data_IF_760430069856
#
_entry.id   IF_760430069856
#
_cell.length_a   1.000
_cell.length_b   1.000
_cell.length_c   1.000
_cell.angle_alpha   90.00
_cell.angle_beta   90.00
_cell.angle_gamma   90.00
#
_symmetry.space_group_name_H-M   'P 1'
#
loop_
_entity.id
_entity.type
_entity.pdbx_description
1 polymer ?
#
# COMPACT_ATOMS: atom_id res chain seq x y z
N UNK A 1 11.32 17.77 -49.17
CA UNK A 1 11.24 16.14 -48.08
C UNK A 1 12.28 16.95 -46.44
N UNK A 2 10.92 16.63 -45.77
CA UNK A 2 10.84 17.78 -44.52
C UNK A 2 11.64 17.40 -43.47
N UNK A 3 12.88 18.18 -43.39
CA UNK A 3 13.39 17.96 -42.04
C UNK A 3 12.47 18.56 -40.98
N UNK A 4 11.74 18.83 -41.09
CA UNK A 4 10.52 19.64 -39.68
C UNK A 4 9.73 18.15 -38.90
N UNK A 5 9.35 16.83 -40.12
CA UNK A 5 8.76 15.74 -40.28
C UNK A 5 10.24 14.82 -38.78
N UNK A 6 10.78 14.85 -39.71
CA UNK A 6 12.28 13.84 -38.45
C UNK A 6 11.90 14.85 -37.39
N UNK A 7 12.24 16.39 -37.03
CA UNK A 7 12.17 17.05 -35.98
C UNK A 7 10.80 16.43 -35.40
N UNK A 8 9.79 16.35 -35.49
CA UNK A 8 8.93 15.62 -34.92
C UNK A 8 8.87 14.58 -34.10
N UNK A 9 9.58 13.70 -35.45
CA UNK A 9 9.61 11.97 -34.80
C UNK A 9 10.58 11.97 -34.05
N UNK A 10 11.66 12.46 -34.27
CA UNK A 10 12.60 12.44 -32.78
C UNK A 10 11.95 12.84 -30.96
N UNK A 11 11.45 14.18 -31.69
CA UNK A 11 10.80 14.70 -30.26
C UNK A 11 9.80 13.76 -29.35
N UNK A 12 9.40 12.88 -30.45
CA UNK A 12 8.12 12.13 -30.02
C UNK A 12 8.90 10.42 -29.73
N UNK A 13 9.60 10.28 -29.98
CA UNK A 13 10.52 8.76 -29.47
C UNK A 13 11.47 8.89 -28.16
N UNK A 14 11.63 10.56 -28.23
CA UNK A 14 12.19 10.72 -26.72
C UNK A 14 11.94 10.81 -25.10
N UNK A 15 9.97 11.01 -25.47
CA UNK A 15 9.42 10.33 -24.01
C UNK A 15 9.28 9.14 -23.78
N UNK A 16 10.52 8.85 -23.31
CA UNK A 16 10.71 7.68 -22.35
C UNK A 16 10.90 8.31 -21.03
N UNK A 17 10.23 8.61 -20.28
CA UNK A 17 9.86 9.55 -18.82
C UNK A 17 10.09 7.80 -18.33
N UNK A 18 11.44 7.62 -17.48
CA UNK A 18 11.43 7.19 -16.61
C UNK A 18 10.39 6.57 -15.17
N UNK A 19 9.28 6.10 -15.37
CA UNK A 19 8.84 5.79 -14.00
C UNK A 19 9.74 5.62 -12.77
N UNK A 20 9.92 6.49 -11.67
CA UNK A 20 10.56 6.20 -11.04
C UNK A 20 9.82 5.48 -10.17
N UNK A 21 10.43 4.13 -9.80
CA UNK A 21 9.66 3.63 -8.73
C UNK A 21 8.97 4.06 -7.54
N UNK A 22 7.59 3.58 -7.54
CA UNK A 22 6.33 4.22 -6.22
C UNK A 22 6.96 3.68 -5.25
N UNK A 23 7.31 4.46 -3.83
CA UNK A 23 7.65 3.91 -2.81
C UNK A 23 7.09 2.56 -2.30
N UNK A 24 7.35 1.68 -1.98
CA UNK A 24 7.09 0.52 -1.74
C UNK A 24 6.99 0.57 0.31
N UNK A 25 5.80 -0.22 0.42
CA UNK A 25 5.62 0.04 2.04
C UNK A 25 5.71 -1.83 2.57
N UNK A 26 6.43 -2.04 3.31
CA UNK A 26 6.71 -3.22 4.18
C UNK A 26 6.57 -3.33 5.27
N UNK A 27 5.76 -4.47 6.09
CA UNK A 27 5.61 -4.57 7.60
C UNK A 27 6.19 -6.20 8.29
N UNK A 28 6.93 -5.59 9.30
CA UNK A 28 7.52 -7.26 9.75
C UNK A 28 6.47 -7.51 10.67
N UNK A 29 6.64 -8.94 11.41
CA UNK A 29 5.96 -9.41 12.56
C UNK A 29 6.28 -8.94 13.89
N UNK A 30 6.74 -8.00 13.88
CA UNK A 30 7.20 -6.92 15.04
C UNK A 30 6.18 -5.60 15.01
N UNK A 31 5.52 -5.39 13.76
CA UNK A 31 4.98 -4.00 13.37
C UNK A 31 5.52 -2.91 12.98
N UNK A 32 7.45 -3.33 12.66
CA UNK A 32 8.11 -2.55 11.89
C UNK A 32 7.81 -2.03 10.43
N UNK A 33 7.28 -1.23 10.08
CA UNK A 33 6.79 0.18 9.07
C UNK A 33 7.99 0.08 8.52
N UNK A 34 8.68 -0.83 7.30
CA UNK A 34 9.25 -0.49 6.22
C UNK A 34 9.10 0.76 4.64
N UNK A 35 9.80 1.13 4.24
CA UNK A 35 9.75 1.77 2.78
C UNK A 35 11.10 1.63 2.24
N UNK A 36 10.30 0.78 1.07
CA UNK A 36 11.55 0.51 -0.23
C UNK A 36 11.38 1.39 -1.36
N UNK A 37 12.77 1.96 -1.25
CA UNK A 37 12.81 2.86 -2.23
C UNK A 37 13.52 2.16 -3.92
N UNK A 38 13.35 3.15 -4.84
CA UNK A 38 14.81 2.60 -6.02
C UNK A 38 15.91 2.15 -5.55
N UNK A 39 16.38 2.07 -4.39
CA UNK A 39 17.83 1.29 -4.57
C UNK A 39 17.15 -0.05 -4.02
N UNK A 40 16.20 -1.08 -3.62
CA UNK A 40 15.42 -1.77 -3.44
C UNK A 40 15.94 -2.33 -2.10
N UNK A 41 16.07 -1.49 -0.99
CA UNK A 41 16.44 -1.49 0.34
C UNK A 41 15.61 -0.96 1.26
N UNK A 42 14.77 -1.87 1.77
CA UNK A 42 14.35 -1.56 3.46
C UNK A 42 14.94 -0.65 3.95
N UNK A 43 14.26 0.46 4.01
CA UNK A 43 14.54 1.01 5.45
C UNK A 43 13.49 1.56 6.18
N UNK A 44 13.81 1.07 7.54
CA UNK A 44 12.74 1.29 8.63
C UNK A 44 12.19 2.55 9.17
N UNK A 45 10.98 2.64 9.04
CA UNK A 45 10.43 4.06 9.24
C UNK A 45 10.16 4.13 11.01
N UNK A 46 9.46 3.44 11.14
CA UNK A 46 9.51 3.57 12.51
C UNK A 46 8.05 2.16 13.34
N UNK A 47 8.12 1.84 14.11
CA UNK A 47 7.74 0.66 14.85
C UNK A 47 6.01 0.91 15.15
N UNK A 48 5.22 0.43 14.63
CA UNK A 48 3.48 0.79 15.31
C UNK A 48 3.35 0.41 16.43
N UNK A 49 2.54 0.79 17.43
CA UNK A 49 2.55 0.92 18.67
C UNK A 49 1.05 0.75 18.80
N UNK A 50 0.26 -0.12 19.88
CA UNK A 50 -0.94 -0.09 20.24
C UNK A 50 -1.88 -0.36 19.09
N UNK A 51 -1.24 -1.02 18.14
CA UNK A 51 -2.19 -2.01 16.73
C UNK A 51 -1.85 -3.56 16.95
N UNK A 52 -2.71 -4.40 16.64
CA UNK A 52 -2.64 -5.71 16.49
C UNK A 52 -1.52 -5.79 15.30
N UNK A 53 -0.90 -6.96 15.48
CA UNK A 53 0.51 -7.73 14.16
C UNK A 53 -1.07 -7.87 13.07
N UNK A 54 -0.20 -6.36 12.18
CA UNK A 54 -0.57 -6.63 10.88
C UNK A 54 -0.31 -7.66 10.03
N UNK A 55 -1.34 -8.09 9.35
CA UNK A 55 -0.85 -9.07 8.43
C UNK A 55 -0.74 -8.66 6.81
N UNK A 56 -1.76 -7.81 6.47
CA UNK A 56 -1.04 -7.46 5.05
C UNK A 56 -1.65 -5.53 5.08
N UNK A 57 -0.71 -4.81 4.14
CA UNK A 57 -0.68 -3.38 3.67
C UNK A 57 -1.52 -3.37 2.77
N UNK A 58 -2.04 -2.40 2.17
CA UNK A 58 -2.21 -1.52 1.13
C UNK A 58 -2.59 -0.27 1.11
N UNK A 59 -2.35 0.66 -0.09
CA UNK A 59 -2.41 2.12 -0.93
C UNK A 59 -4.24 2.46 -0.77
N UNK A 60 -5.14 3.35 -1.01
CA UNK A 60 -6.15 3.49 -1.53
C UNK A 60 -5.50 3.88 -3.00
N UNK A 61 -6.33 4.74 -3.79
CA UNK A 61 -6.39 5.66 -4.83
C UNK A 61 -5.91 7.08 -4.71
N UNK A 62 -5.75 7.47 -3.33
CA UNK A 62 -5.15 8.70 -3.17
C UNK A 62 -3.80 8.37 -2.92
N UNK A 63 -3.29 7.26 -2.31
CA UNK A 63 -1.56 7.09 -1.96
C UNK A 63 -1.98 7.15 -0.07
N UNK A 64 -3.64 6.91 0.24
CA UNK A 64 -2.85 6.86 1.85
C UNK A 64 -2.67 5.22 2.37
N UNK A 65 -1.91 4.79 3.19
CA UNK A 65 -1.55 3.30 3.61
C UNK A 65 -2.68 3.15 4.58
N UNK A 66 -2.87 1.95 4.64
CA UNK A 66 -3.89 0.89 5.63
C UNK A 66 -3.07 0.09 5.82
N UNK A 67 -3.55 -1.12 6.76
CA UNK A 67 -3.01 -2.11 7.52
C UNK A 67 -4.29 -3.19 7.66
N UNK A 68 -4.19 -4.09 7.54
CA UNK A 68 -5.56 -5.18 8.49
C UNK A 68 -4.75 -5.95 9.65
N UNK A 69 -4.72 -6.09 10.59
CA UNK A 69 -4.54 -6.90 11.81
C UNK A 69 -4.57 -8.69 11.51
N UNK A 70 -4.26 -9.97 11.78
CA UNK A 70 -4.83 -10.66 11.99
C UNK A 70 -6.29 -11.18 12.91
N UNK A 71 -6.44 -9.78 13.02
CA UNK A 71 -7.53 -9.59 14.20
C UNK A 71 -8.69 -9.48 13.39
N UNK A 72 -8.56 -8.62 12.23
CA UNK A 72 -9.67 -8.36 11.48
C UNK A 72 -9.59 -6.75 11.74
N UNK A 73 -8.93 -6.01 12.46
CA UNK A 73 -8.64 -4.43 13.11
C UNK A 73 -8.35 -3.92 11.67
N UNK A 74 -8.89 -3.18 11.16
CA UNK A 74 -8.57 -2.41 9.85
C UNK A 74 -7.93 -0.54 10.55
N UNK A 75 -6.70 -0.35 9.83
CA UNK A 75 -6.00 0.81 10.31
C UNK A 75 -6.05 1.51 9.16
N UNK A 76 -6.15 2.71 9.58
CA UNK A 76 -5.43 3.82 9.03
C UNK A 76 -4.17 3.95 9.28
N UNK A 77 -2.97 4.35 8.63
CA UNK A 77 -1.73 4.65 8.89
C UNK A 77 -0.93 5.79 8.61
N UNK A 78 -0.69 6.90 9.68
CA UNK A 78 -0.74 7.77 9.38
C UNK A 78 1.18 8.07 9.89
N UNK A 79 2.10 8.06 8.14
CA UNK A 79 3.38 7.71 8.63
C UNK A 79 4.21 9.06 8.96
N UNK A 80 4.03 10.20 8.87
CA UNK A 80 4.09 11.45 9.02
C UNK A 80 3.60 11.53 10.50
N UNK A 81 2.60 10.90 11.32
CA UNK A 81 2.21 11.53 12.57
C UNK A 81 2.83 9.80 13.15
N UNK A 82 3.29 9.11 12.97
CA UNK A 82 4.33 7.51 13.29
C UNK A 82 3.03 6.70 13.78
N UNK A 83 1.85 6.70 13.59
CA UNK A 83 0.89 6.46 14.36
C UNK A 83 -0.58 5.43 13.75
N UNK A 84 -1.39 4.75 13.99
CA UNK A 84 -2.08 4.26 13.23
C UNK A 84 -3.42 4.01 13.92
N UNK A 85 -4.47 4.52 12.96
CA UNK A 85 -5.80 5.04 13.89
C UNK A 85 -6.79 3.88 12.98
N UNK A 86 -7.39 3.13 13.93
CA UNK A 86 -8.39 2.10 13.58
C UNK A 86 -9.77 2.77 13.15
N UNK A 87 -10.09 2.37 12.02
CA UNK A 87 -11.21 2.58 11.45
C UNK A 87 -12.19 1.55 11.05
N UNK A 88 -11.61 0.41 11.45
CA UNK A 88 -13.07 -0.48 11.39
C UNK A 88 -12.55 -2.14 12.41
N UNK A 89 -13.52 -2.82 12.15
CA UNK A 89 -13.24 -4.36 13.14
C UNK A 89 -14.11 -5.28 12.62
N UNK A 90 -13.90 -5.91 11.64
CA UNK A 90 -14.35 -7.14 11.23
C UNK A 90 -14.45 -8.23 12.00
N UNK A 91 -15.60 -8.83 12.65
CA UNK A 91 -16.04 -9.74 13.42
C UNK A 91 -14.60 -11.05 13.56
N UNK A 92 -13.98 -11.26 14.17
CA UNK A 92 -13.08 -12.14 14.28
C UNK A 92 -13.64 -13.41 14.18
N UNK A 93 -14.04 -14.15 13.56
CA UNK A 93 -14.15 -15.12 12.89
C UNK A 93 -13.26 -16.02 12.13
N UNK A 94 -12.30 -15.39 11.89
CA UNK A 94 -11.20 -16.05 11.24
C UNK A 94 -10.17 -15.16 11.36
N UNK A 95 -8.39 -15.73 11.28
CA UNK A 95 -7.67 -14.81 10.84
C UNK A 95 -7.68 -13.88 9.67
N UNK A 96 -7.21 -13.22 9.71
CA UNK A 96 -7.14 -11.83 8.20
C UNK A 96 -5.96 -12.72 7.45
N UNK A 97 -5.53 -12.32 6.58
CA UNK A 97 -4.47 -12.27 6.10
C UNK A 97 -4.33 -11.51 4.28
N UNK A 98 -5.18 -10.85 3.82
CA UNK A 98 -5.33 -10.24 2.86
C UNK A 98 -6.06 -8.95 2.91
N UNK A 99 -5.70 -7.65 2.21
CA UNK A 99 -6.57 -6.52 2.30
C UNK A 99 -5.68 -5.38 0.95
N UNK A 100 -6.76 -5.71 -0.06
CA UNK A 100 -7.04 -4.50 -1.22
C UNK A 100 -7.77 -3.18 -1.17
N UNK A 101 -7.94 -2.31 -1.79
CA UNK A 101 -8.68 -1.28 -1.70
C UNK A 101 -8.32 -1.12 -3.55
N UNK A 102 -9.64 -0.94 -3.59
CA UNK A 102 -10.68 -0.97 -5.18
C UNK A 102 -10.30 0.54 -5.40
N UNK A 103 -10.65 1.26 -6.30
CA UNK A 103 -10.43 2.31 -7.37
C UNK A 103 -11.63 3.16 -6.84
N UNK A 104 -12.99 2.93 -6.44
CA UNK A 104 -13.79 3.36 -5.71
C UNK A 104 -13.58 3.77 -3.80
N UNK A 105 -12.27 3.07 -3.51
CA UNK A 105 -12.11 3.49 -1.79
C UNK A 105 -12.74 2.16 -1.20
N UNK A 106 -13.42 1.18 -1.90
CA UNK A 106 -14.13 -0.16 -1.01
C UNK A 106 -12.95 -1.09 -0.99
N UNK A 107 -12.66 -1.28 0.68
CA UNK A 107 -11.71 -2.13 1.37
C UNK A 107 -12.19 -3.30 0.55
N UNK A 108 -11.81 -4.57 0.95
CA UNK A 108 -12.12 -6.01 0.45
C UNK A 108 -10.82 -6.62 1.26
N UNK A 109 -11.45 -7.41 2.21
CA UNK A 109 -10.85 -8.18 3.47
C UNK A 109 -10.59 -9.86 3.04
N UNK A 110 -10.18 -10.58 3.31
CA UNK A 110 -10.03 -12.29 3.29
C UNK A 110 -8.81 -13.06 3.76
N UNK A 111 -9.87 -14.04 4.76
CA UNK A 111 -9.01 -14.82 5.66
C UNK A 111 -9.01 -16.45 5.76
N UNK A 112 -8.37 -16.93 6.45
CA UNK A 112 -7.99 -18.39 6.54
C UNK A 112 -9.46 -19.06 6.19
N UNK A 113 -11.03 -18.68 6.20
CA UNK A 113 -12.18 -19.17 5.94
C UNK A 113 -12.21 -19.14 4.53
N UNK A 114 -11.65 -18.02 3.57
CA UNK A 114 -12.10 -18.02 2.37
C UNK A 114 -13.41 -17.13 1.98
N UNK A 115 -13.70 -16.57 3.15
CA UNK A 115 -14.91 -15.40 3.11
C UNK A 115 -14.09 -13.99 2.47
N UNK A 116 -15.10 -13.56 1.88
CA UNK A 116 -14.44 -12.11 1.04
C UNK A 116 -15.45 -10.98 1.92
N UNK A 117 -15.00 -9.77 2.58
CA UNK A 117 -15.62 -9.07 3.35
C UNK A 117 -15.70 -7.83 2.76
N UNK A 118 -16.38 -6.98 2.91
CA UNK A 118 -15.99 -5.12 2.41
C UNK A 118 -16.33 -4.06 3.53
N UNK A 119 -15.63 -3.44 3.56
CA UNK A 119 -15.78 -1.84 4.21
C UNK A 119 -15.64 -0.59 3.06
#
# INVERSE_FOLDING_TARGET
MDAQKWIVLILILFKVTWITAQNGFLIDNQNGLYRVTNSCLPELMFTLSGVGTLSDLTLDPDGNLFGISTVGDLYQIDTAGEQAIRIHSFLYLQDFYSLTCAIDGIFYVSGSEGYLYSY
#
